data_IF_390897001611
#
_entry.id   IF_390897001611
#
_cell.length_a   1.000
_cell.length_b   1.000
_cell.length_c   1.000
_cell.angle_alpha   90.00
_cell.angle_beta   90.00
_cell.angle_gamma   90.00
#
_symmetry.space_group_name_H-M   'P 1'
#
loop_
_entity.id
_entity.type
_entity.pdbx_description
1 polymer ?
#
# COMPACT_ATOMS: atom_id res chain seq x y z
N UNK A 1 -17.65 71.97 0.79
CA UNK A 1 -17.10 70.44 1.12
C UNK A 1 -16.04 70.54 0.79
N UNK A 2 -14.93 70.71 1.63
CA UNK A 2 -13.25 70.21 0.60
C UNK A 2 -13.12 69.09 0.48
N UNK A 3 -12.91 68.71 -0.37
CA UNK A 3 -12.73 68.04 -1.48
C UNK A 3 -11.33 66.45 -1.16
N UNK A 4 -10.59 67.22 0.62
CA UNK A 4 -9.70 66.37 1.06
C UNK A 4 -10.58 65.58 2.03
N UNK A 5 -11.86 65.62 2.48
CA UNK A 5 -12.33 65.04 3.61
C UNK A 5 -13.03 63.40 3.49
N UNK A 6 -13.47 63.25 2.20
CA UNK A 6 -13.79 61.90 1.70
C UNK A 6 -12.89 61.16 0.98
N UNK A 7 -11.91 61.40 1.04
CA UNK A 7 -10.45 60.04 1.15
C UNK A 7 -10.59 59.68 2.38
N UNK A 8 -10.86 59.68 3.42
CA UNK A 8 -10.34 59.26 4.86
C UNK A 8 -11.18 58.33 5.05
N UNK A 9 -12.55 58.44 4.66
CA UNK A 9 -13.32 57.12 4.65
C UNK A 9 -13.80 56.13 4.13
N UNK A 10 -12.46 56.07 2.84
CA UNK A 10 -12.60 54.87 2.02
C UNK A 10 -11.56 53.83 2.95
N UNK A 11 -10.39 54.50 2.81
CA UNK A 11 -9.08 53.71 4.02
C UNK A 11 -9.80 52.67 5.17
N UNK A 12 -11.51 52.70 5.39
CA UNK A 12 -12.04 52.31 5.98
C UNK A 12 -12.78 51.34 6.00
N UNK A 13 -12.95 51.38 4.46
CA UNK A 13 -14.55 50.31 4.14
C UNK A 13 -13.33 48.67 4.08
N UNK A 14 -14.34 48.11 4.19
CA UNK A 14 -14.22 46.35 3.83
C UNK A 14 -13.83 46.27 2.71
N UNK A 15 -13.37 45.03 2.30
CA UNK A 15 -13.16 44.58 0.80
C UNK A 15 -14.52 44.19 0.16
N UNK A 16 -15.70 43.59 1.25
CA UNK A 16 -17.16 43.86 0.30
C UNK A 16 -17.67 45.18 0.37
N UNK A 17 -17.62 45.99 1.55
CA UNK A 17 -18.32 47.06 1.22
C UNK A 17 -17.80 47.74 -0.36
N UNK A 18 -16.24 47.90 -0.06
CA UNK A 18 -15.72 48.87 -1.66
C UNK A 18 -15.69 47.86 -2.67
N UNK A 19 -16.51 46.60 -2.94
CA UNK A 19 -16.95 45.59 -3.92
C UNK A 19 -18.07 46.29 -4.62
N UNK A 20 -19.44 46.08 -3.55
CA UNK A 20 -20.25 46.90 -3.60
C UNK A 20 -20.76 48.26 -4.22
N UNK A 21 -19.77 49.37 -3.39
CA UNK A 21 -19.70 50.54 -4.17
C UNK A 21 -19.55 50.66 -5.11
N UNK A 22 -18.38 50.33 -5.56
CA UNK A 22 -17.81 49.83 -7.20
C UNK A 22 -18.72 49.70 -8.33
N UNK A 23 -19.38 48.09 -7.42
CA UNK A 23 -20.55 47.73 -8.89
C UNK A 23 -21.67 48.87 -8.92
N UNK A 24 -21.95 49.83 -7.89
CA UNK A 24 -22.81 50.64 -7.95
C UNK A 24 -22.51 52.04 -8.77
N UNK A 25 -21.01 52.50 -8.66
CA UNK A 25 -20.81 53.56 -9.01
C UNK A 25 -20.49 53.34 -10.60
N UNK A 26 -20.47 52.34 -11.05
CA UNK A 26 -20.14 51.80 -12.65
C UNK A 26 -21.31 51.39 -13.02
N UNK A 27 -22.48 51.04 -11.95
CA UNK A 27 -23.75 50.85 -12.78
C UNK A 27 -24.45 52.35 -12.92
N UNK A 28 -23.87 53.61 -12.23
CA UNK A 28 -24.13 55.10 -12.24
C UNK A 28 -23.78 55.51 -13.36
N UNK A 29 -22.49 54.99 -14.15
CA UNK A 29 -21.22 55.65 -14.90
C UNK A 29 -21.13 56.47 -14.40
N UNK A 30 -20.58 56.24 -13.14
CA UNK A 30 -19.64 57.59 -12.41
C UNK A 30 -17.97 56.65 -12.21
N UNK A 31 -17.15 56.35 -12.87
CA UNK A 31 -16.41 56.70 -13.39
C UNK A 31 -15.21 56.86 -11.95
N UNK A 32 -15.29 58.36 -11.82
CA UNK A 32 -14.51 58.87 -11.06
C UNK A 32 -14.42 58.08 -9.73
N UNK A 33 -15.54 57.92 -8.96
CA UNK A 33 -15.86 57.29 -7.88
C UNK A 33 -15.12 55.64 -7.96
N UNK A 34 -15.49 54.91 -9.21
CA UNK A 34 -14.98 53.91 -9.60
C UNK A 34 -13.10 53.56 -9.19
N UNK A 35 -12.48 54.85 -9.87
CA UNK A 35 -11.06 54.70 -9.74
C UNK A 35 -10.77 55.53 -8.52
N UNK A 36 -11.35 56.16 -7.67
CA UNK A 36 -10.94 56.50 -6.08
C UNK A 36 -10.92 55.23 -5.61
N UNK A 37 -12.30 54.30 -5.22
CA UNK A 37 -12.91 53.30 -4.68
C UNK A 37 -11.06 52.05 -4.80
N UNK A 38 -10.91 52.00 -6.39
CA UNK A 38 -9.75 51.16 -6.27
C UNK A 38 -8.44 51.91 -6.22
N UNK A 39 -8.10 52.87 -6.21
CA UNK A 39 -7.10 53.67 -5.96
C UNK A 39 -6.72 53.78 -4.19
N UNK A 40 -7.93 53.79 -3.56
CA UNK A 40 -7.86 53.34 -2.29
C UNK A 40 -7.49 52.31 -1.80
N UNK A 41 -7.41 51.17 -2.26
CA UNK A 41 -7.51 49.87 -2.22
C UNK A 41 -6.27 49.56 -1.14
N UNK A 42 -6.30 49.44 0.11
CA UNK A 42 -5.18 48.51 0.63
C UNK A 42 -4.29 47.35 0.05
N UNK A 43 -3.03 47.96 -0.21
CA UNK A 43 -2.19 47.41 -0.86
C UNK A 43 -1.25 46.72 -0.37
N UNK A 44 -1.93 45.18 -0.18
CA UNK A 44 -0.74 44.61 0.61
C UNK A 44 0.47 43.73 -0.17
N UNK A 45 1.83 43.93 0.04
CA UNK A 45 2.85 43.30 -0.63
C UNK A 45 2.73 41.87 0.41
N UNK A 46 2.79 40.85 -0.03
CA UNK A 46 2.69 39.40 0.00
C UNK A 46 4.01 38.59 0.08
N UNK A 47 4.69 37.68 0.49
CA UNK A 47 5.83 37.28 0.43
C UNK A 47 5.04 35.85 0.45
N UNK A 48 5.47 34.83 -0.78
CA UNK A 48 4.76 33.28 -0.89
C UNK A 48 5.84 32.97 -1.30
N UNK A 49 6.15 31.56 -0.93
CA UNK A 49 7.20 30.63 -1.42
C UNK A 49 7.50 30.38 -3.03
N UNK A 50 7.99 30.37 -3.65
CA UNK A 50 8.56 29.70 -5.25
C UNK A 50 7.52 29.13 -5.65
N UNK A 51 6.60 29.32 -6.51
CA UNK A 51 5.37 28.49 -6.63
C UNK A 51 6.11 27.10 -7.76
N UNK A 52 7.28 27.16 -8.06
CA UNK A 52 7.54 26.02 -9.01
C UNK A 52 8.45 24.78 -7.78
N UNK A 53 9.10 25.46 -6.75
CA UNK A 53 9.62 24.66 -5.52
C UNK A 53 8.31 24.05 -4.91
N UNK A 54 7.42 25.00 -4.85
CA UNK A 54 6.15 24.53 -3.96
C UNK A 54 5.29 23.27 -4.94
N UNK A 55 5.17 23.28 -6.10
CA UNK A 55 4.77 22.37 -7.16
C UNK A 55 5.77 21.43 -7.27
N UNK A 56 6.83 21.47 -7.11
CA UNK A 56 7.53 19.82 -7.46
C UNK A 56 8.18 19.44 -5.99
N UNK A 57 7.81 20.11 -5.16
CA UNK A 57 7.45 19.25 -3.60
C UNK A 57 6.37 18.39 -3.79
N UNK A 58 5.28 19.27 -3.81
CA UNK A 58 4.16 18.37 -4.02
C UNK A 58 3.95 17.24 -4.48
N UNK A 59 4.76 17.63 -6.04
CA UNK A 59 4.44 16.31 -6.79
C UNK A 59 5.55 15.21 -6.32
N UNK A 60 6.99 15.55 -5.77
CA UNK A 60 7.68 14.07 -5.29
C UNK A 60 6.70 13.33 -4.62
N UNK A 61 6.06 14.46 -3.16
CA UNK A 61 5.02 13.81 -2.34
C UNK A 61 3.94 12.98 -3.03
N UNK A 62 3.42 13.27 -3.84
CA UNK A 62 2.16 12.51 -4.73
C UNK A 62 2.40 11.11 -4.97
N UNK A 63 3.87 11.75 -5.82
CA UNK A 63 4.30 10.14 -7.24
C UNK A 63 5.17 9.51 -5.94
N UNK A 64 5.83 9.88 -4.90
CA UNK A 64 6.66 8.99 -4.21
C UNK A 64 5.33 7.73 -2.80
N UNK A 65 4.08 8.70 -2.41
CA UNK A 65 3.10 7.93 -1.76
C UNK A 65 2.56 6.85 -2.71
N UNK A 66 1.95 7.49 -4.58
CA UNK A 66 1.16 6.58 -5.14
C UNK A 66 2.38 5.23 -5.38
N UNK A 67 3.49 5.48 -5.56
CA UNK A 67 4.34 4.48 -5.57
C UNK A 67 4.34 3.55 -4.48
N UNK A 68 4.74 4.02 -3.19
CA UNK A 68 4.72 3.03 -2.19
C UNK A 68 3.61 2.39 -2.04
N UNK A 69 2.20 2.85 -1.84
CA UNK A 69 1.01 2.15 -1.80
C UNK A 69 1.22 0.83 -2.64
N UNK A 70 1.88 0.88 -4.12
CA UNK A 70 1.59 -0.36 -4.80
C UNK A 70 2.75 -1.11 -4.60
N UNK A 71 4.15 -0.74 -3.95
CA UNK A 71 5.22 -1.65 -2.77
C UNK A 71 4.47 -2.22 -1.98
N UNK A 72 3.82 -1.42 -1.08
CA UNK A 72 3.22 -1.71 0.46
C UNK A 72 2.32 -2.77 0.18
N UNK A 73 1.49 -2.67 -1.24
CA UNK A 73 0.44 -4.32 -0.73
C UNK A 73 1.86 -5.48 -1.44
N UNK A 74 2.80 -5.43 -1.93
CA UNK A 74 3.17 -6.75 -2.37
C UNK A 74 4.09 -7.03 -0.94
N UNK A 75 4.32 -5.86 -0.27
CA UNK A 75 5.01 -6.37 1.00
C UNK A 75 4.19 -7.10 1.85
N UNK A 76 3.19 -6.54 1.95
CA UNK A 76 2.12 -6.74 3.17
C UNK A 76 1.47 -8.40 2.43
N UNK A 77 1.63 -8.75 1.04
CA UNK A 77 1.14 -10.05 0.78
C UNK A 77 2.16 -11.14 0.85
N UNK A 78 3.63 -10.37 0.61
CA UNK A 78 5.00 -11.04 1.67
C UNK A 78 4.58 -11.42 2.57
N UNK A 79 4.42 -10.50 3.77
CA UNK A 79 4.46 -10.52 5.42
C UNK A 79 2.91 -11.82 5.49
N UNK A 80 1.70 -11.36 4.67
CA UNK A 80 0.41 -12.83 4.83
C UNK A 80 1.49 -14.30 4.48
N UNK A 81 1.76 -14.51 3.34
CA UNK A 81 2.86 -15.14 3.11
C UNK A 81 3.50 -15.78 4.18
N UNK A 82 4.31 -15.31 4.72
CA UNK A 82 5.22 -15.38 6.17
C UNK A 82 4.35 -16.02 6.91
N UNK A 83 3.45 -15.58 7.39
CA UNK A 83 2.27 -15.88 8.85
C UNK A 83 1.96 -17.17 8.18
N UNK A 84 1.57 -17.41 7.24
CA UNK A 84 0.95 -18.51 6.27
C UNK A 84 1.50 -19.96 6.63
N UNK A 85 3.05 -19.50 6.56
CA UNK A 85 3.85 -20.33 6.42
C UNK A 85 4.00 -20.84 7.62
N UNK A 86 4.09 -19.81 8.71
CA UNK A 86 4.09 -19.97 10.15
C UNK A 86 3.02 -20.82 10.78
N UNK A 87 2.35 -20.71 10.34
CA UNK A 87 0.72 -21.79 10.89
C UNK A 87 0.39 -23.12 10.20
N UNK A 88 1.72 -23.59 9.28
CA UNK A 88 1.49 -24.59 8.14
C UNK A 88 1.45 -25.54 9.15
N UNK A 89 2.69 -25.99 10.08
CA UNK A 89 2.78 -26.84 10.72
C UNK A 89 2.25 -27.06 11.76
N UNK A 90 1.26 -26.13 12.31
CA UNK A 90 0.30 -26.43 13.39
C UNK A 90 -0.96 -26.83 13.06
N UNK A 91 -1.28 -26.17 11.43
CA UNK A 91 -2.20 -26.84 10.81
C UNK A 91 -2.12 -28.54 9.97
N UNK A 92 -1.21 -28.54 10.08
CA UNK A 92 -0.96 -29.95 9.58
C UNK A 92 -0.86 -30.74 11.12
N UNK A 93 -0.21 -30.72 12.02
CA UNK A 93 0.21 -30.95 13.67
C UNK A 93 -1.80 -31.52 13.65
N UNK A 94 -2.78 -30.60 13.82
CA UNK A 94 -4.09 -30.55 14.07
C UNK A 94 -4.47 -31.25 13.37
N UNK A 95 -4.48 -31.24 11.70
CA UNK A 95 -4.64 -32.50 10.66
C UNK A 95 -4.53 -33.91 10.94
N UNK A 96 -3.09 -34.08 11.28
CA UNK A 96 -2.68 -35.68 12.13
C UNK A 96 -3.39 -36.02 13.05
N UNK A 97 -3.48 -35.21 14.07
CA UNK A 97 -4.79 -35.84 15.10
C UNK A 97 -6.03 -35.98 14.91
N UNK A 98 -6.61 -34.90 14.47
CA UNK A 98 -8.14 -35.59 13.66
C UNK A 98 -7.97 -36.06 12.64
N UNK A 99 -7.35 -36.83 12.08
CA UNK A 99 -6.87 -38.22 11.10
C UNK A 99 -7.05 -38.79 11.90
N UNK A 100 -5.77 -38.81 12.95
CA UNK A 100 -5.97 -40.53 13.83
C UNK A 100 -7.15 -40.66 15.10
N UNK A 101 -7.58 -39.49 15.33
CA UNK A 101 -9.65 -39.88 15.95
C UNK A 101 -10.16 -40.24 14.72
N UNK A 102 -10.58 -40.13 13.87
CA UNK A 102 -11.29 -40.60 12.82
C UNK A 102 -10.88 -41.82 12.09
N UNK A 103 -10.06 -42.67 12.12
CA UNK A 103 -9.32 -43.55 11.88
C UNK A 103 -9.29 -44.54 13.34
N UNK A 104 -9.34 -43.96 13.90
CA UNK A 104 -9.38 -45.03 15.69
C UNK A 104 -11.40 -45.24 15.58
N UNK A 105 -11.96 -44.28 15.80
CA UNK A 105 -13.29 -44.27 15.99
C UNK A 105 -13.80 -45.12 14.48
N UNK A 106 -13.42 -44.99 13.20
CA UNK A 106 -13.65 -45.77 12.32
C UNK A 106 -13.80 -47.11 12.05
N UNK A 107 -12.52 -47.63 12.85
CA UNK A 107 -12.35 -49.00 13.38
C UNK A 107 -12.42 -49.48 14.64
N UNK A 108 -13.07 -48.81 15.54
CA UNK A 108 -14.16 -49.26 16.31
C UNK A 108 -15.30 -49.34 15.80
N UNK A 109 -16.11 -48.32 15.28
CA UNK A 109 -17.28 -48.57 14.21
C UNK A 109 -17.26 -49.48 13.49
N UNK A 110 -16.22 -50.23 12.59
CA UNK A 110 -16.01 -51.37 12.09
C UNK A 110 -16.41 -52.65 12.69
N UNK A 111 -15.50 -52.49 13.98
CA UNK A 111 -14.96 -53.50 14.47
C UNK A 111 -16.68 -54.08 15.01
N UNK A 112 -17.42 -53.16 15.80
CA UNK A 112 -18.48 -53.46 16.26
C UNK A 112 -19.67 -54.43 15.35
N UNK A 113 -19.82 -52.91 14.24
CA UNK A 113 -20.61 -54.16 13.10
C UNK A 113 -20.44 -55.82 12.64
N UNK A 114 -18.93 -55.57 12.70
CA UNK A 114 -18.37 -56.94 12.12
C UNK A 114 -18.90 -58.22 13.50
N UNK A 115 -18.92 -57.78 14.37
CA UNK A 115 -18.79 -58.12 15.52
C UNK A 115 -20.53 -58.36 15.89
N UNK A 116 -21.61 -57.70 15.70
CA UNK A 116 -22.71 -58.01 15.62
C UNK A 116 -23.29 -59.21 14.56
N UNK A 117 -22.92 -58.59 12.90
CA UNK A 117 -22.75 -59.46 12.19
C UNK A 117 -22.36 -61.04 12.16
N UNK A 118 -21.56 -61.40 13.03
CA UNK A 118 -20.94 -62.90 13.34
C UNK A 118 -21.74 -63.22 14.33
N UNK A 119 -22.92 -62.35 14.95
CA UNK A 119 -23.88 -63.00 16.11
C UNK A 119 -23.30 -63.29 17.02
N UNK A 120 -22.67 -62.50 17.89
CA UNK A 120 -21.66 -62.82 19.11
C UNK A 120 -22.85 -61.84 20.03
N UNK A 121 -23.11 -62.63 20.97
CA UNK A 121 -23.40 -61.64 21.82
C UNK A 121 -22.65 -61.01 23.08
N UNK A 122 -23.04 -59.60 23.82
CA UNK A 122 -22.14 -58.97 24.12
C UNK A 122 -21.75 -57.54 23.96
N UNK A 123 -20.77 -56.82 24.50
CA UNK A 123 -20.00 -56.00 23.90
C UNK A 123 -18.58 -56.40 23.20
N UNK A 124 -18.65 -55.70 21.93
CA UNK A 124 -17.55 -55.71 21.59
C UNK A 124 -16.37 -55.12 22.59
N UNK A 125 -16.28 -54.97 23.64
CA UNK A 125 -15.01 -54.01 24.38
C UNK A 125 -14.48 -54.73 24.53
N UNK A 126 -13.23 -54.17 24.30
CA UNK A 126 -11.77 -54.72 24.15
C UNK A 126 -11.16 -55.67 22.88
N UNK A 127 -11.17 -55.33 22.00
CA UNK A 127 -10.34 -55.72 20.70
C UNK A 127 -9.34 -54.66 21.51
N UNK A 128 -7.69 -55.12 21.49
CA UNK A 128 -6.90 -54.53 22.04
C UNK A 128 -6.52 -53.39 20.79
N UNK A 129 -6.67 -52.30 21.35
CA UNK A 129 -6.08 -50.74 20.47
C UNK A 129 -4.40 -51.49 19.88
N UNK A 130 -4.11 -52.44 20.49
CA UNK A 130 -2.90 -52.91 20.11
C UNK A 130 -2.92 -53.78 18.60
N UNK A 131 -2.69 -52.60 17.58
CA UNK A 131 -2.81 -53.13 16.10
C UNK A 131 -3.01 -51.95 15.88
N UNK A 132 -3.79 -50.92 15.72
CA UNK A 132 -3.56 -49.18 15.27
C UNK A 132 -1.96 -49.30 14.36
N UNK A 133 -1.86 -49.49 13.68
CA UNK A 133 -0.83 -49.33 12.67
C UNK A 133 -0.75 -47.32 12.61
N UNK A 134 -0.02 -46.92 13.34
CA UNK A 134 0.47 -45.57 13.34
C UNK A 134 1.24 -45.13 12.25
N UNK A 135 2.15 -46.46 11.92
CA UNK A 135 2.51 -46.13 10.77
C UNK A 135 1.40 -45.61 9.13
N UNK A 136 0.54 -46.30 9.18
CA UNK A 136 -0.73 -46.11 8.51
C UNK A 136 -1.32 -44.76 8.43
N UNK A 137 -1.44 -44.24 9.65
CA UNK A 137 -1.92 -43.05 9.63
C UNK A 137 -0.96 -41.86 9.46
N UNK A 138 -0.03 -41.67 9.82
CA UNK A 138 1.09 -41.44 9.40
C UNK A 138 0.88 -41.31 7.84
N UNK A 139 1.24 -42.36 7.01
CA UNK A 139 0.92 -42.59 5.82
C UNK A 139 -0.01 -41.59 4.80
N UNK A 140 -1.50 -41.98 5.70
CA UNK A 140 -2.49 -41.73 5.43
C UNK A 140 -2.61 -40.21 5.19
N UNK A 141 -1.69 -39.53 6.70
CA UNK A 141 -1.77 -37.62 6.74
C UNK A 141 -0.43 -37.24 5.94
N UNK A 142 0.84 -38.51 5.50
CA UNK A 142 1.61 -38.08 4.55
C UNK A 142 1.23 -37.56 3.12
N UNK A 143 0.14 -38.34 2.48
CA UNK A 143 -0.26 -38.46 1.29
C UNK A 143 -1.26 -36.91 1.15
N UNK A 144 -1.51 -36.35 2.53
CA UNK A 144 -1.47 -35.01 2.87
C UNK A 144 -0.77 -33.74 2.26
N UNK A 145 0.87 -34.58 2.22
CA UNK A 145 2.11 -33.35 1.76
C UNK A 145 1.46 -32.53 1.18
N UNK A 146 1.67 -31.32 1.37
CA UNK A 146 1.20 -30.27 0.37
C UNK A 146 1.68 -29.74 -0.51
N UNK A 147 1.41 -29.57 -1.27
CA UNK A 147 2.23 -28.56 -2.74
C UNK A 147 2.08 -27.17 -2.17
N UNK A 148 1.63 -26.72 -0.96
CA UNK A 148 1.51 -25.48 -0.20
C UNK A 148 3.15 -24.84 0.50
N UNK A 149 4.50 -25.30 0.08
CA UNK A 149 5.50 -24.93 0.53
C UNK A 149 5.79 -24.73 -0.64
N UNK A 150 6.06 -25.27 -2.06
CA UNK A 150 6.24 -24.75 -3.14
C UNK A 150 5.56 -23.82 -3.70
N UNK A 151 3.70 -23.64 -3.39
CA UNK A 151 3.37 -22.49 -3.91
C UNK A 151 3.61 -21.37 -3.34
N UNK A 152 4.12 -21.58 -1.96
CA UNK A 152 4.14 -20.38 -1.32
C UNK A 152 5.72 -19.73 -1.72
N UNK A 153 6.24 -20.81 -1.93
CA UNK A 153 7.89 -20.01 -2.34
C UNK A 153 7.68 -19.80 -3.82
N UNK A 154 7.02 -20.00 -4.66
CA UNK A 154 6.49 -19.27 -6.31
C UNK A 154 5.85 -18.18 -5.61
N UNK A 155 4.87 -18.19 -4.92
CA UNK A 155 4.46 -16.27 -4.23
C UNK A 155 4.71 -15.65 -3.74
N UNK A 156 5.69 -16.31 -3.26
CA UNK A 156 6.62 -15.22 -2.38
C UNK A 156 7.69 -14.58 -3.61
N UNK A 157 8.21 -15.75 -4.62
CA UNK A 157 9.58 -15.03 -5.19
C UNK A 157 8.96 -14.09 -6.15
N UNK A 158 7.16 -14.20 -6.62
CA UNK A 158 6.62 -13.32 -7.50
C UNK A 158 6.52 -11.76 -6.97
N UNK A 159 5.59 -11.73 -5.59
CA UNK A 159 5.77 -10.73 -4.76
C UNK A 159 7.26 -10.03 -4.46
N UNK A 160 7.88 -10.44 -4.46
CA UNK A 160 9.25 -9.89 -3.96
C UNK A 160 9.79 -9.30 -5.45
N UNK A 161 9.43 -10.00 -6.43
CA UNK A 161 9.83 -9.55 -7.86
C UNK A 161 8.85 -8.51 -8.42
N UNK A 162 7.89 -8.16 -8.36
CA UNK A 162 7.18 -7.07 -9.02
C UNK A 162 7.60 -5.87 -7.89
N UNK A 163 7.26 -6.35 -6.33
CA UNK A 163 8.30 -4.91 -5.38
C UNK A 163 9.19 -4.58 -6.06
N UNK A 164 10.17 -5.14 -6.35
CA UNK A 164 11.78 -4.81 -6.27
C UNK A 164 11.72 -3.96 -7.49
N UNK A 165 10.96 -4.78 -8.69
CA UNK A 165 10.89 -3.55 -9.95
C UNK A 165 10.23 -2.41 -9.71
N UNK A 166 9.12 -2.32 -9.23
CA UNK A 166 8.46 -1.35 -8.53
C UNK A 166 9.52 -0.24 -8.08
N UNK A 167 10.44 -0.58 -6.89
CA UNK A 167 11.32 0.09 -6.49
C UNK A 167 12.48 0.40 -6.57
N UNK A 168 13.05 -0.43 -8.47
CA UNK A 168 14.01 0.33 -8.83
C UNK A 168 13.35 1.19 -9.71
N UNK A 169 12.56 1.35 -10.60
CA UNK A 169 12.25 2.07 -11.78
C UNK A 169 11.90 3.27 -10.98
N UNK A 170 11.47 3.21 -9.46
CA UNK A 170 11.20 4.28 -8.90
C UNK A 170 12.24 5.28 -8.46
N UNK A 171 13.64 3.96 -8.14
CA UNK A 171 14.78 4.65 -7.80
C UNK A 171 15.81 5.55 -9.36
N UNK A 172 15.78 4.66 -10.23
CA UNK A 172 15.93 5.39 -11.42
C UNK A 172 15.21 6.64 -12.02
N UNK A 173 14.18 6.84 -11.70
CA UNK A 173 13.37 7.99 -11.79
C UNK A 173 13.82 9.01 -11.19
N UNK A 174 14.32 8.54 -9.48
CA UNK A 174 14.86 9.52 -8.59
C UNK A 174 16.09 10.15 -9.02
N UNK A 175 16.79 9.16 -9.57
CA UNK A 175 18.24 9.32 -9.74
C UNK A 175 18.17 10.61 -11.32
N UNK A 176 17.54 10.16 -12.20
CA UNK A 176 17.74 10.54 -13.51
C UNK A 176 16.94 12.12 -13.47
N UNK A 177 16.00 12.35 -13.02
CA UNK A 177 14.87 13.16 -13.14
C UNK A 177 14.79 14.40 -11.87
N UNK A 178 15.36 13.61 -11.08
CA UNK A 178 15.49 14.54 -9.69
C UNK A 178 16.94 14.88 -9.23
N UNK A 179 17.77 13.80 -9.92
CA UNK A 179 18.93 13.98 -9.44
C UNK A 179 19.00 13.65 -7.67
N UNK A 180 18.23 12.74 -7.53
CA UNK A 180 17.77 12.55 -5.80
C UNK A 180 17.98 10.76 -5.89
N UNK A 181 18.64 10.09 -4.58
CA UNK A 181 18.52 8.85 -4.04
C UNK A 181 17.48 8.81 -3.62
N UNK A 182 16.63 7.89 -4.34
CA UNK A 182 15.33 7.21 -4.04
C UNK A 182 15.22 6.81 -2.65
N UNK A 183 16.15 6.14 -1.52
CA UNK A 183 15.89 5.73 0.13
C UNK A 183 16.01 7.93 0.44
N UNK A 184 16.40 8.26 0.11
CA UNK A 184 16.41 9.96 0.81
C UNK A 184 15.51 10.43 0.85
N UNK A 185 14.68 10.60 -0.73
CA UNK A 185 13.17 10.28 -0.99
C UNK A 185 12.23 10.32 -0.38
N UNK A 186 12.28 8.63 0.25
CA UNK A 186 11.50 8.25 1.05
C UNK A 186 11.72 8.48 1.97
N UNK A 187 12.83 8.80 2.65
CA UNK A 187 13.21 8.90 3.66
C UNK A 187 12.14 10.20 4.49
N UNK A 188 12.41 11.09 3.13
CA UNK A 188 11.60 12.19 3.74
C UNK A 188 10.25 12.57 3.64
N UNK A 189 9.53 11.21 3.04
CA UNK A 189 8.21 11.21 2.35
C UNK A 189 7.69 10.59 3.75
N UNK A 190 8.40 9.29 4.02
CA UNK A 190 7.57 8.04 4.65
C UNK A 190 8.55 7.64 5.37
N UNK A 191 9.11 7.70 6.40
CA UNK A 191 10.19 7.48 7.12
C UNK A 191 10.46 5.91 7.73
N UNK A 192 8.84 5.69 7.97
CA UNK A 192 9.12 4.08 8.30
C UNK A 192 8.62 3.41 7.24
N UNK A 193 8.71 3.61 5.84
CA UNK A 193 8.40 2.75 4.54
C UNK A 193 9.94 2.12 4.33
N UNK A 194 11.03 3.05 5.04
CA UNK A 194 12.60 2.67 4.80
C UNK A 194 12.73 1.39 5.14
N UNK A 195 12.67 0.91 6.70
CA UNK A 195 13.09 0.14 6.96
C UNK A 195 11.96 -1.21 6.12
N UNK A 196 10.96 -1.20 5.46
CA UNK A 196 10.38 -2.61 4.95
C UNK A 196 11.36 -2.34 3.62
N UNK A 197 11.63 -1.48 2.78
CA UNK A 197 12.23 -1.58 1.79
C UNK A 197 14.17 -2.19 1.54
N UNK A 198 14.42 -2.00 2.95
CA UNK A 198 15.25 -2.68 3.46
C UNK A 198 14.91 -4.32 3.15
N UNK A 199 14.00 -4.30 4.21
CA UNK A 199 13.20 -6.14 4.40
C UNK A 199 13.24 -6.51 2.66
N UNK A 200 12.82 -5.91 1.82
CA UNK A 200 12.48 -5.92 0.28
C UNK A 200 13.57 -6.13 -0.35
N UNK A 201 15.02 -5.80 0.24
CA UNK A 201 16.03 -6.06 -0.69
C UNK A 201 16.77 -7.22 -0.21
N UNK A 202 17.04 -7.36 1.20
CA UNK A 202 17.39 -8.70 2.12
C UNK A 202 16.68 -10.04 1.43
N UNK A 203 15.37 -9.11 0.99
CA UNK A 203 14.46 -11.13 0.66
C UNK A 203 14.73 -11.05 -0.73
N UNK A 204 14.94 -10.32 -1.72
CA UNK A 204 15.35 -10.33 -3.02
C UNK A 204 16.98 -10.57 -3.00
N UNK A 205 18.05 -10.56 -2.17
CA UNK A 205 19.08 -11.38 -2.07
C UNK A 205 19.16 -12.66 -1.93
N UNK A 206 18.38 -12.62 -0.62
CA UNK A 206 17.59 -14.29 -0.09
C UNK A 206 17.24 -15.34 -1.15
N UNK A 207 16.28 -14.47 -2.17
CA UNK A 207 16.13 -15.24 -3.22
C UNK A 207 16.26 -15.37 -4.49
N UNK A 208 18.08 -14.42 -4.65
CA UNK A 208 18.32 -14.05 -5.79
C UNK A 208 17.89 -13.61 -6.59
N UNK A 209 17.02 -12.64 -6.25
CA UNK A 209 16.00 -12.01 -7.54
C UNK A 209 16.61 -11.00 -7.97
N UNK A 210 16.81 -10.75 -9.42
CA UNK A 210 16.92 -9.32 -10.24
C UNK A 210 15.81 -8.60 -10.60
N UNK A 211 15.77 -7.19 -10.46
CA UNK A 211 15.73 -6.42 -10.87
C UNK A 211 15.13 -6.57 -12.43
N UNK A 212 13.83 -6.98 -13.07
CA UNK A 212 13.49 -6.87 -14.65
C UNK A 212 13.64 -5.60 -15.46
N UNK A 213 14.92 -5.31 -16.20
CA UNK A 213 14.95 -3.81 -16.68
C UNK A 213 14.02 -3.70 -17.87
N UNK A 214 13.25 -4.04 -18.72
CA UNK A 214 11.90 -4.17 -18.79
C UNK A 214 11.16 -3.30 -18.43
N UNK A 215 11.02 -3.96 -16.99
CA UNK A 215 9.87 -3.74 -15.93
C UNK A 215 10.12 -2.32 -14.98
N UNK A 216 11.35 -2.34 -15.07
CA UNK A 216 12.04 -1.03 -14.34
C UNK A 216 11.58 0.04 -15.00
N UNK A 217 12.10 -0.12 -16.16
CA UNK A 217 12.34 1.10 -17.49
C UNK A 217 10.72 1.51 -17.54
N UNK A 218 9.71 0.57 -17.88
CA UNK A 218 8.64 1.25 -17.81
C UNK A 218 7.88 1.44 -16.40
N UNK A 219 8.22 1.16 -15.60
CA UNK A 219 8.15 2.07 -14.43
C UNK A 219 8.57 3.53 -14.02
N UNK A 220 9.94 3.44 -14.68
CA UNK A 220 11.03 5.07 -14.49
C UNK A 220 9.95 5.76 -15.90
N UNK A 221 9.51 5.16 -16.92
CA UNK A 221 8.93 5.88 -17.78
C UNK A 221 7.54 6.52 -17.84
N UNK A 222 6.85 6.53 -16.45
CA UNK A 222 5.46 5.90 -15.96
C UNK A 222 5.70 7.75 -15.28
N UNK A 223 6.82 7.55 -14.12
CA UNK A 223 6.82 8.12 -13.32
C UNK A 223 7.34 9.41 -13.89
N UNK A 224 8.48 9.38 -14.96
CA UNK A 224 8.61 10.67 -15.73
C UNK A 224 7.51 11.29 -16.50
N UNK A 225 6.82 10.30 -17.35
CA UNK A 225 5.70 11.18 -17.90
C UNK A 225 4.68 11.60 -16.81
N UNK A 226 4.11 10.75 -16.12
CA UNK A 226 3.16 11.75 -14.57
C UNK A 226 3.88 12.89 -14.16
N UNK A 227 5.43 12.91 -13.80
CA UNK A 227 6.07 14.20 -13.78
C UNK A 227 6.06 15.49 -14.35
N UNK A 228 6.26 15.07 -15.96
CA UNK A 228 6.27 15.91 -17.03
C UNK A 228 5.00 16.42 -17.03
N UNK A 229 3.88 15.86 -17.12
CA UNK A 229 2.37 16.09 -16.81
C UNK A 229 1.92 16.71 -16.24
N UNK A 230 2.72 17.30 -14.68
CA UNK A 230 2.00 17.86 -13.76
C UNK A 230 3.05 19.39 -13.79
N UNK A 231 4.30 19.51 -14.10
CA UNK A 231 5.30 20.56 -14.58
C UNK A 231 4.57 21.28 -15.32
N UNK A 232 3.81 21.04 -16.64
CA UNK A 232 3.42 21.21 -17.81
C UNK A 232 1.84 22.04 -17.36
N UNK A 233 1.41 21.84 -16.51
CA UNK A 233 0.68 22.50 -15.61
C UNK A 233 0.80 23.36 -15.46
N UNK A 234 1.75 23.23 -14.22
CA UNK A 234 2.29 24.42 -13.21
C UNK A 234 2.65 25.70 -14.12
N UNK A 235 3.61 25.45 -15.27
CA UNK A 235 4.03 26.62 -16.47
C UNK A 235 2.89 27.49 -16.82
#
# INVERSE_FOLDING_TARGET
>A
MSKNGLHRHYDKLTPEERFRLDVLAMARGDKQESERLVSSCPRFSYTMTDRHFSGRWMLVLDLTLRLYVWVAEHLDRMDALRAVRAALPIQDEYARERMRDAYVEGHRAGARQAWGAAGAEGQASEWPLEGIDEGRVDELAGLGASIMPEILDELERREAAEALNLWHGFGAFCGDVLGLEAGKVLAVVLEPAVCRIDALEATAERLDLKPDAEKVEENREGLSEAWASVEGRAA
#
